data_IF_280394509255
#
_entry.id   IF_280394509255
#
_cell.length_a   1.000
_cell.length_b   1.000
_cell.length_c   1.000
_cell.angle_alpha   90.00
_cell.angle_beta   90.00
_cell.angle_gamma   90.00
#
_symmetry.space_group_name_H-M   'P 1'
#
loop_
_entity.id
_entity.type
_entity.pdbx_description
1 polymer ?
#
# COMPACT_ATOMS: atom_id res chain seq x y z
N UNK A 1 -17.01 21.88 -10.27
CA UNK A 1 -16.64 20.67 -11.23
C UNK A 1 -15.28 20.65 -11.08
N UNK A 2 -15.32 18.90 -10.46
CA UNK A 2 -13.93 18.52 -10.34
C UNK A 2 -12.90 18.38 -11.86
N UNK A 3 -11.99 18.96 -12.08
CA UNK A 3 -11.18 19.00 -13.24
C UNK A 3 -10.26 17.56 -12.69
N UNK A 4 -10.09 16.41 -13.92
CA UNK A 4 -9.56 14.77 -13.40
C UNK A 4 -8.97 14.45 -14.90
N UNK A 5 -7.66 14.30 -14.57
CA UNK A 5 -6.60 13.82 -15.68
C UNK A 5 -6.33 12.58 -15.44
N UNK A 6 -6.76 12.12 -16.71
CA UNK A 6 -6.77 10.48 -16.61
C UNK A 6 -5.61 9.81 -17.34
N UNK A 7 -4.71 9.33 -16.50
CA UNK A 7 -3.03 8.50 -16.80
C UNK A 7 -2.98 7.11 -17.16
N UNK A 8 -3.46 6.63 -18.16
CA UNK A 8 -2.68 5.08 -18.23
C UNK A 8 -2.03 4.35 -19.30
N UNK A 9 -0.85 3.93 -19.24
CA UNK A 9 -0.30 3.29 -20.06
C UNK A 9 -0.62 2.27 -21.28
N UNK A 10 -2.19 1.76 -20.97
CA UNK A 10 -2.78 1.31 -21.90
C UNK A 10 -3.72 2.02 -22.35
N UNK A 11 -3.66 2.26 -23.89
CA UNK A 11 -4.76 3.10 -24.50
C UNK A 11 -6.17 2.54 -24.55
N UNK A 12 -6.40 1.44 -24.38
CA UNK A 12 -7.44 0.89 -23.98
C UNK A 12 -8.44 1.02 -22.54
N UNK A 13 -7.63 0.77 -21.71
CA UNK A 13 -7.71 1.25 -20.00
C UNK A 13 -8.27 2.62 -19.99
N UNK A 14 -7.15 3.87 -21.06
CA UNK A 14 -7.09 5.05 -20.92
C UNK A 14 -8.73 5.63 -21.25
N UNK A 15 -9.07 5.17 -22.35
CA UNK A 15 -10.40 5.25 -22.97
C UNK A 15 -11.61 5.36 -22.45
N UNK A 16 -11.43 3.87 -21.69
CA UNK A 16 -12.52 3.40 -21.09
C UNK A 16 -12.85 4.08 -19.33
N UNK A 17 -11.70 4.52 -19.16
CA UNK A 17 -11.66 5.85 -17.81
C UNK A 17 -11.75 6.98 -18.36
N UNK A 18 -11.36 7.16 -19.39
CA UNK A 18 -12.34 8.78 -19.92
C UNK A 18 -13.33 8.69 -19.94
N UNK A 19 -14.59 7.57 -20.59
CA UNK A 19 -15.67 7.40 -20.59
C UNK A 19 -16.44 7.51 -19.61
N UNK A 20 -15.70 6.61 -18.43
CA UNK A 20 -16.58 6.91 -17.07
C UNK A 20 -16.40 8.10 -16.67
N UNK A 21 -15.30 8.50 -16.63
CA UNK A 21 -15.25 10.05 -15.82
C UNK A 21 -16.45 10.88 -16.83
N UNK A 22 -16.20 10.96 -18.04
CA UNK A 22 -17.46 11.62 -18.80
C UNK A 22 -18.89 10.95 -18.50
N UNK A 23 -19.06 10.40 -17.93
CA UNK A 23 -20.13 10.31 -17.56
C UNK A 23 -21.12 11.04 -16.57
N UNK A 24 -20.15 11.27 -15.57
CA UNK A 24 -20.73 12.22 -14.38
C UNK A 24 -20.46 13.71 -14.50
N UNK A 25 -21.71 14.50 -14.31
CA UNK A 25 -21.82 15.70 -15.04
C UNK A 25 -20.84 16.47 -13.93
N UNK A 26 -20.73 16.40 -12.46
CA UNK A 26 -19.47 17.45 -11.89
C UNK A 26 -18.59 17.08 -12.11
N UNK A 27 -18.16 15.96 -13.00
CA UNK A 27 -16.41 15.75 -13.17
C UNK A 27 -16.00 16.40 -14.63
N UNK A 28 -15.12 17.01 -15.44
CA UNK A 28 -14.30 17.33 -16.02
C UNK A 28 -13.28 17.03 -16.60
N UNK A 29 -13.15 16.07 -18.14
CA UNK A 29 -11.57 15.53 -18.16
C UNK A 29 -11.15 16.65 -18.49
N UNK A 30 -9.62 16.38 -17.88
CA UNK A 30 -8.72 17.69 -18.83
C UNK A 30 -7.40 16.68 -19.64
N UNK A 31 -7.12 17.33 -20.41
CA UNK A 31 -5.97 16.15 -21.48
C UNK A 31 -4.97 16.96 -21.43
N UNK A 32 -4.17 18.27 -20.53
CA UNK A 32 -3.27 18.41 -20.13
C UNK A 32 -2.98 18.91 -18.63
N UNK A 33 -1.30 18.33 -18.19
CA UNK A 33 -0.91 18.75 -16.78
C UNK A 33 -1.35 20.17 -16.19
N UNK A 34 -2.15 20.73 -17.04
CA UNK A 34 -2.33 22.24 -16.43
C UNK A 34 -3.21 22.35 -14.71
N UNK A 35 -3.26 21.74 -13.79
CA UNK A 35 -3.60 21.49 -12.38
C UNK A 35 -4.81 21.08 -12.67
N UNK A 36 -4.62 19.82 -12.24
CA UNK A 36 -5.87 18.66 -11.86
C UNK A 36 -6.54 19.20 -10.44
N UNK A 37 -7.81 19.16 -10.41
CA UNK A 37 -7.81 18.54 -8.84
C UNK A 37 -7.98 17.19 -8.77
N UNK A 38 -7.93 16.22 -9.10
CA UNK A 38 -7.63 14.76 -9.16
C UNK A 38 -6.94 14.26 -9.72
N UNK A 39 -5.44 13.49 -10.42
CA UNK A 39 -5.12 12.13 -10.93
C UNK A 39 -5.90 11.24 -10.80
N UNK A 40 -6.65 10.66 -11.97
CA UNK A 40 -7.01 9.06 -11.91
C UNK A 40 -6.03 8.34 -12.79
N UNK A 41 -4.99 7.27 -12.11
CA UNK A 41 -4.22 6.65 -12.44
C UNK A 41 -4.99 5.14 -12.66
N UNK A 42 -5.09 4.93 -14.49
CA UNK A 42 -5.39 3.47 -14.93
C UNK A 42 -4.45 1.95 -14.62
N UNK A 43 -4.81 1.01 -14.76
CA UNK A 43 -4.33 0.06 -14.18
C UNK A 43 -2.78 -0.07 -15.27
N UNK A 44 -1.77 -0.44 -14.64
CA UNK A 44 -0.42 -0.46 -14.91
C UNK A 44 0.51 0.22 -14.52
N UNK A 45 -0.36 1.97 -14.23
CA UNK A 45 0.33 2.87 -13.84
C UNK A 45 0.63 3.18 -12.48
N UNK A 46 0.50 2.24 -11.72
CA UNK A 46 1.11 2.12 -10.52
C UNK A 46 2.39 1.85 -10.11
N UNK A 47 2.95 0.99 -11.35
CA UNK A 47 4.93 0.81 -11.37
C UNK A 47 5.01 1.99 -11.35
N UNK A 48 4.88 3.04 -12.03
CA UNK A 48 5.49 4.45 -12.58
C UNK A 48 5.30 5.10 -11.32
N UNK A 49 5.16 5.18 -10.02
CA UNK A 49 4.82 5.48 -9.01
C UNK A 49 6.10 5.93 -8.26
N UNK A 50 6.52 7.07 -7.82
CA UNK A 50 6.30 8.19 -7.74
C UNK A 50 6.10 9.00 -9.18
N UNK A 51 5.09 9.07 -9.57
CA UNK A 51 4.83 9.79 -10.46
C UNK A 51 5.94 10.80 -11.45
N UNK A 52 6.54 10.87 -12.29
CA UNK A 52 7.58 12.00 -12.48
C UNK A 52 6.48 13.27 -13.07
N UNK A 53 5.51 13.18 -13.00
CA UNK A 53 4.72 14.44 -13.04
C UNK A 53 5.08 15.48 -12.17
N UNK A 54 6.04 16.58 -13.36
CA UNK A 54 6.15 18.04 -12.44
C UNK A 54 4.82 18.66 -12.45
N UNK A 55 4.02 18.00 -11.55
CA UNK A 55 3.35 18.99 -11.11
C UNK A 55 4.00 20.26 -10.24
N UNK A 56 4.43 21.38 -10.64
CA UNK A 56 4.96 22.14 -9.68
C UNK A 56 4.21 22.28 -8.26
N UNK A 57 4.97 21.52 -7.59
CA UNK A 57 4.96 21.79 -5.94
C UNK A 57 5.02 23.52 -5.63
N UNK A 58 3.62 23.69 -5.31
CA UNK A 58 3.67 25.27 -4.61
C UNK A 58 4.30 24.79 -3.47
N UNK A 59 4.79 25.59 -2.67
CA UNK A 59 5.42 25.65 -1.05
C UNK A 59 4.26 25.41 -0.06
N UNK A 60 3.15 25.10 -0.75
CA UNK A 60 2.31 24.92 0.30
C UNK A 60 1.39 23.55 -0.22
N UNK A 61 1.70 22.80 0.64
CA UNK A 61 1.24 21.50 1.20
C UNK A 61 -0.03 20.72 0.28
N UNK A 62 -0.09 21.30 -1.27
CA UNK A 62 -1.50 20.01 -2.26
C UNK A 62 -0.73 19.62 -2.83
N UNK A 63 -0.39 18.63 -2.63
CA UNK A 63 0.33 17.38 -4.03
C UNK A 63 -0.99 16.93 -4.17
N UNK A 64 -1.60 16.93 -5.50
CA UNK A 64 -2.87 16.90 -6.21
C UNK A 64 -3.21 15.38 -6.23
N UNK A 65 -4.32 15.03 -5.58
CA UNK A 65 -4.33 13.67 -4.81
C UNK A 65 -4.69 12.80 -5.72
N UNK A 66 -4.14 11.87 -5.50
CA UNK A 66 -4.30 10.38 -7.19
C UNK A 66 -5.57 9.79 -6.60
N UNK A 67 -5.85 8.80 -7.31
CA UNK A 67 -6.77 8.04 -7.62
C UNK A 67 -6.25 6.90 -8.11
N UNK A 68 -6.08 5.29 -7.43
CA UNK A 68 -4.86 4.64 -8.60
C UNK A 68 -6.21 3.40 -8.65
N UNK A 69 -6.17 2.75 -9.83
CA UNK A 69 -6.92 1.62 -10.01
C UNK A 69 -5.30 0.34 -9.65
N UNK A 70 -5.72 -0.69 -9.59
CA UNK A 70 -4.35 -1.61 -9.44
C UNK A 70 -4.98 -2.52 -10.99
N UNK A 71 -3.45 -3.01 -11.11
CA UNK A 71 -3.80 -4.42 -12.42
C UNK A 71 -4.23 -5.53 -11.31
N UNK A 72 -4.12 -5.77 -10.40
CA UNK A 72 -4.55 -6.83 -9.35
C UNK A 72 -4.47 -6.53 -7.95
N UNK A 73 -5.49 -7.10 -7.31
CA UNK A 73 -5.36 -6.52 -5.34
C UNK A 73 -4.54 -7.20 -4.75
N UNK A 74 -3.80 -6.30 -4.88
CA UNK A 74 -2.13 -6.61 -4.06
C UNK A 74 -2.28 -5.55 -2.91
N UNK A 75 -1.80 -6.17 -1.88
CA UNK A 75 -1.72 -5.75 -0.24
C UNK A 75 -0.46 -4.89 -0.44
N UNK A 76 0.84 -5.11 -1.03
CA UNK A 76 1.83 -4.89 -1.08
C UNK A 76 1.88 -3.40 -2.32
N UNK A 77 0.77 -3.63 -3.43
CA UNK A 77 0.76 -2.82 -4.59
C UNK A 77 0.19 -1.65 -3.78
N UNK A 78 -1.54 -1.71 -3.02
CA UNK A 78 -2.27 -1.07 -2.53
C UNK A 78 -1.30 0.27 -1.60
N UNK A 79 -0.42 -0.53 -0.58
CA UNK A 79 0.36 0.10 0.49
C UNK A 79 1.28 1.02 0.17
N UNK A 80 2.15 0.18 -1.32
CA UNK A 80 2.77 1.43 -1.86
C UNK A 80 2.36 2.81 -2.78
N UNK A 81 1.00 2.55 -3.14
CA UNK A 81 -0.10 3.94 -4.06
C UNK A 81 0.02 4.28 -2.56
N UNK A 82 -0.83 4.34 -1.31
CA UNK A 82 -1.32 4.84 -0.44
C UNK A 82 0.19 5.67 -0.02
N UNK A 83 1.28 5.46 0.03
CA UNK A 83 2.53 5.84 0.65
C UNK A 83 3.60 6.74 -0.34
N UNK A 84 2.91 6.77 -1.78
CA UNK A 84 3.01 7.52 -2.89
C UNK A 84 2.12 8.87 -2.45
N UNK A 85 0.92 8.81 -2.04
CA UNK A 85 0.28 10.31 -1.79
C UNK A 85 -0.81 9.15 -2.29
N UNK A 86 -1.82 8.35 -3.14
CA UNK A 86 -3.00 7.68 -3.38
C UNK A 86 -3.77 8.09 -1.72
N UNK A 87 -4.82 8.82 -2.59
CA UNK A 87 -6.08 9.42 -1.72
C UNK A 87 -7.12 7.99 -1.96
N UNK A 88 -7.54 7.60 -2.87
CA UNK A 88 -8.16 6.43 -3.21
C UNK A 88 -6.71 4.93 -3.93
N UNK A 89 -7.74 3.78 -3.45
CA UNK A 89 -6.84 2.75 -3.96
C UNK A 89 -7.81 1.62 -4.15
N UNK A 90 -8.34 1.70 -6.00
CA UNK A 90 -9.59 0.49 -6.08
C UNK A 90 -8.99 -0.64 -6.81
N UNK A 91 -9.59 -1.43 -7.36
CA UNK A 91 -9.60 -2.67 -7.65
C UNK A 91 -9.53 -2.68 -9.07
N UNK A 92 -8.61 -3.29 -10.24
CA UNK A 92 -8.43 -3.45 -11.92
C UNK A 92 -10.33 -3.25 -12.11
N UNK A 93 -11.29 -4.05 -11.70
CA UNK A 93 -12.81 -4.36 -11.92
C UNK A 93 -13.57 -2.56 -11.26
N UNK A 94 -13.33 -1.81 -10.70
CA UNK A 94 -14.31 -0.85 -9.93
C UNK A 94 -15.04 -0.70 -10.63
N UNK A 95 -16.50 -0.27 -10.69
CA UNK A 95 -17.53 0.42 -10.88
C UNK A 95 -17.44 1.89 -11.24
N UNK A 96 -18.36 2.07 -12.44
CA UNK A 96 -18.64 3.52 -12.75
C UNK A 96 -18.62 4.18 -10.88
N UNK A 97 -19.64 3.70 -10.10
CA UNK A 97 -19.85 4.32 -9.30
C UNK A 97 -18.65 4.70 -8.39
N UNK A 98 -18.10 3.64 -8.00
CA UNK A 98 -16.84 3.25 -7.33
C UNK A 98 -15.97 4.48 -7.81
N UNK A 99 -15.45 4.60 -8.80
CA UNK A 99 -14.69 5.50 -9.43
C UNK A 99 -15.26 6.45 -9.07
N UNK A 100 -16.14 7.43 -9.47
CA UNK A 100 -16.75 8.59 -8.95
C UNK A 100 -16.62 8.90 -7.61
N UNK A 101 -17.25 8.25 -6.98
CA UNK A 101 -16.86 7.77 -5.58
C UNK A 101 -15.61 8.16 -4.75
N UNK A 102 -14.76 7.62 -5.14
CA UNK A 102 -13.22 7.67 -4.98
C UNK A 102 -12.43 8.87 -5.30
N UNK A 103 -13.04 9.47 -6.85
CA UNK A 103 -12.50 11.31 -7.51
C UNK A 103 -12.82 12.13 -6.42
N UNK A 104 -14.36 11.94 -6.06
CA UNK A 104 -14.99 13.12 -5.32
C UNK A 104 -14.29 12.89 -3.75
N UNK A 105 -14.75 11.93 -3.56
CA UNK A 105 -13.62 11.43 -1.62
C UNK A 105 -12.16 12.41 -2.01
N UNK A 106 -11.32 11.97 -3.13
CA UNK A 106 -10.00 12.23 -2.97
C UNK A 106 -9.82 13.73 -2.79
N UNK A 107 -10.90 14.49 -4.32
CA UNK A 107 -10.98 16.05 -3.82
C UNK A 107 -11.93 16.54 -3.00
N UNK A 108 -12.28 15.69 -2.08
CA UNK A 108 -12.47 16.59 -0.92
C UNK A 108 -11.46 16.20 0.32
N UNK A 109 -10.58 15.64 0.03
CA UNK A 109 -9.09 15.44 0.85
C UNK A 109 -9.66 14.13 2.09
N UNK A 110 -10.95 13.43 1.45
CA UNK A 110 -10.57 11.93 2.51
C UNK A 110 -9.91 11.25 1.70
N UNK A 111 -9.29 9.61 2.30
CA UNK A 111 -8.67 8.80 2.04
C UNK A 111 -9.72 7.67 2.12
N UNK A 112 -9.80 6.37 0.59
CA UNK A 112 -10.92 5.50 0.37
C UNK A 112 -9.61 4.73 0.18
N UNK A 113 -10.29 3.39 0.41
CA UNK A 113 -9.83 2.12 0.14
C UNK A 113 -10.97 0.58 -0.40
N UNK A 114 -10.97 0.14 -1.42
CA UNK A 114 -11.69 -0.75 -1.06
C UNK A 114 -11.83 -1.74 0.02
N UNK A 115 -13.40 -2.37 0.06
CA UNK A 115 -13.61 -3.08 1.13
C UNK A 115 -12.93 -4.35 1.58
N UNK A 116 -12.06 -4.92 0.02
CA UNK A 116 -11.71 -5.83 -0.31
C UNK A 116 -10.20 -5.76 0.32
N UNK A 117 -9.92 -4.55 0.44
CA UNK A 117 -7.84 -4.15 0.54
C UNK A 117 -8.23 -3.96 2.02
N UNK A 118 -9.24 -3.07 2.49
CA UNK A 118 -9.11 -2.40 3.70
C UNK A 118 -8.86 -3.34 5.07
N UNK A 119 -9.29 -4.93 5.67
CA UNK A 119 -8.53 -5.62 6.58
C UNK A 119 -6.71 -5.73 6.11
N UNK A 120 -6.90 -6.20 4.92
CA UNK A 120 -5.48 -6.36 4.82
C UNK A 120 -4.21 -5.28 5.04
N UNK A 121 -5.17 -3.82 4.78
CA UNK A 121 -3.88 -2.69 5.53
C UNK A 121 -4.33 -2.58 6.73
N UNK A 122 -5.68 -2.91 7.41
CA UNK A 122 -5.41 -2.41 8.79
C UNK A 122 -5.04 -3.35 9.78
N UNK A 123 -4.64 -4.62 9.28
CA UNK A 123 -4.19 -5.75 9.88
C UNK A 123 -2.97 -6.02 9.49
N UNK A 124 -2.25 -4.98 10.36
CA UNK A 124 -0.81 -4.78 10.49
C UNK A 124 -0.28 -3.60 9.41
N UNK A 125 0.70 -2.88 10.04
CA UNK A 125 1.69 -2.18 9.37
C UNK A 125 2.86 -3.04 8.92
N UNK A 126 2.35 -3.14 7.79
CA UNK A 126 3.65 -4.04 7.26
C UNK A 126 4.04 -3.02 6.40
N UNK A 127 4.77 -2.31 6.86
CA UNK A 127 5.40 -1.41 5.93
C UNK A 127 6.76 -1.79 5.11
N UNK A 128 7.03 -1.48 4.10
CA UNK A 128 8.20 -2.48 2.95
C UNK A 128 9.05 -2.91 3.76
N UNK A 129 8.57 -4.38 3.09
CA UNK A 129 9.44 -5.39 3.85
C UNK A 129 10.35 -5.60 4.49
N UNK A 130 11.41 -5.05 4.43
CA UNK A 130 12.63 -4.31 4.88
C UNK A 130 12.95 -3.74 6.39
N UNK A 131 12.57 -4.52 7.32
CA UNK A 131 13.16 -3.62 8.99
C UNK A 131 11.71 -3.41 9.62
N UNK A 132 10.72 -3.98 9.16
CA UNK A 132 9.32 -3.70 10.13
C UNK A 132 8.86 -5.01 10.71
N UNK A 133 8.59 -5.59 11.62
CA UNK A 133 8.87 -6.74 12.27
C UNK A 133 7.27 -6.67 12.34
N UNK A 134 6.17 -7.40 11.96
CA UNK A 134 4.56 -7.89 12.47
C UNK A 134 4.31 -7.91 13.57
N UNK A 135 3.48 -8.00 14.22
CA UNK A 135 3.10 -7.98 15.72
C UNK A 135 3.37 -9.45 16.34
N UNK A 136 3.09 -10.59 15.26
CA UNK A 136 3.51 -11.58 15.40
C UNK A 136 4.96 -11.95 15.25
N UNK A 137 5.54 -11.86 14.55
CA UNK A 137 7.29 -11.83 14.33
C UNK A 137 7.74 -11.02 15.40
N UNK A 138 7.12 -10.05 15.62
CA UNK A 138 8.06 -9.78 17.14
C UNK A 138 7.66 -10.53 17.80
N UNK A 139 6.50 -11.03 18.42
CA UNK A 139 6.70 -11.99 19.22
C UNK A 139 7.48 -12.93 19.39
N UNK A 140 7.26 -13.87 18.34
CA UNK A 140 8.07 -14.47 17.72
C UNK A 140 9.86 -14.64 18.18
N UNK A 141 10.15 -13.39 17.75
CA UNK A 141 11.99 -12.92 17.97
C UNK A 141 11.80 -12.44 19.65
N UNK A 142 10.77 -12.26 20.13
CA UNK A 142 11.06 -12.27 21.59
C UNK A 142 11.14 -13.24 22.11
N UNK A 143 10.75 -14.60 21.78
CA UNK A 143 10.42 -15.49 22.45
C UNK A 143 11.70 -16.43 22.12
N UNK A 144 12.30 -15.93 21.02
CA UNK A 144 13.69 -16.36 20.31
C UNK A 144 14.64 -15.88 21.10
N UNK A 145 14.81 -14.92 21.98
CA UNK A 145 15.40 -13.42 22.54
C UNK A 145 15.58 -14.71 23.54
N UNK A 146 14.88 -14.89 24.28
CA UNK A 146 14.45 -15.39 25.71
C UNK A 146 15.22 -17.23 25.59
N UNK A 147 15.61 -17.07 24.18
CA UNK A 147 16.18 -18.42 24.40
C UNK A 147 15.30 -19.98 23.77
N UNK A 148 14.11 -20.03 23.49
CA UNK A 148 13.18 -21.20 23.54
C UNK A 148 13.72 -21.51 22.08
N UNK A 149 13.70 -22.46 22.13
CA UNK A 149 13.79 -23.50 20.76
C UNK A 149 12.29 -23.32 20.06
N UNK A 150 11.87 -23.96 18.21
CA UNK A 150 11.02 -23.75 18.13
C UNK A 150 9.89 -24.07 18.19
N UNK A 151 9.70 -25.70 19.05
CA UNK A 151 9.08 -26.70 19.37
C UNK A 151 8.30 -25.63 20.92
N UNK A 152 9.34 -25.03 21.43
CA UNK A 152 8.50 -24.21 22.62
C UNK A 152 8.08 -23.66 22.29
N UNK A 153 8.65 -21.95 21.42
CA UNK A 153 7.20 -21.14 20.82
C UNK A 153 6.37 -21.75 20.17
N UNK A 154 6.57 -22.77 19.62
CA UNK A 154 5.56 -23.43 18.64
C UNK A 154 3.93 -23.61 19.84
N UNK A 155 4.28 -24.13 20.50
CA UNK A 155 3.47 -24.97 21.73
C UNK A 155 2.86 -23.89 22.48
N UNK A 156 4.24 -22.45 22.75
CA UNK A 156 3.81 -20.86 23.50
C UNK A 156 2.49 -20.43 22.75
N UNK A 157 2.37 -20.85 21.86
CA UNK A 157 1.94 -19.93 20.78
C UNK A 157 0.51 -20.38 19.54
N UNK A 158 0.27 -21.72 20.34
CA UNK A 158 -0.93 -22.29 20.03
C UNK A 158 -0.41 -22.71 18.14
N UNK A 159 0.31 -23.15 17.95
CA UNK A 159 1.12 -23.28 16.53
C UNK A 159 1.55 -23.85 15.80
N UNK A 160 1.59 -24.68 14.63
CA UNK A 160 2.87 -25.68 14.43
C UNK A 160 4.19 -25.41 14.45
N UNK A 161 4.92 -26.03 14.55
CA UNK A 161 6.69 -25.94 14.00
C UNK A 161 6.96 -25.30 12.67
N UNK A 162 6.60 -26.14 11.59
CA UNK A 162 6.39 -25.54 10.41
C UNK A 162 6.57 -24.22 10.40
N UNK A 163 5.00 -23.43 10.96
CA UNK A 163 4.26 -22.20 11.41
C UNK A 163 5.39 -21.17 12.04
N UNK A 164 6.59 -21.97 12.81
CA UNK A 164 7.22 -20.93 13.41
C UNK A 164 8.40 -21.14 12.27
N UNK A 165 8.98 -21.59 11.63
CA UNK A 165 9.91 -22.10 10.85
C UNK A 165 9.56 -20.98 9.22
N UNK A 166 8.45 -21.09 9.30
CA UNK A 166 8.27 -19.63 7.92
C UNK A 166 8.05 -18.51 8.56
N UNK A 167 7.64 -18.09 10.17
CA UNK A 167 8.23 -16.71 10.32
C UNK A 167 9.58 -16.35 10.85
N UNK A 168 10.04 -17.61 10.87
CA UNK A 168 11.85 -17.38 11.15
C UNK A 168 12.09 -16.87 10.17
N UNK A 169 11.68 -17.57 8.82
CA UNK A 169 12.45 -17.11 7.56
C UNK A 169 11.79 -15.69 7.49
N UNK A 170 11.12 -15.37 7.35
CA UNK A 170 10.46 -13.85 7.05
C UNK A 170 11.18 -12.81 8.15
N UNK A 171 11.00 -13.14 9.63
CA UNK A 171 12.34 -12.65 10.25
C UNK A 171 13.80 -12.42 9.59
N UNK A 172 14.23 -12.92 9.42
CA UNK A 172 15.65 -13.36 8.74
C UNK A 172 15.83 -11.90 7.77
N UNK A 173 15.09 -12.79 6.64
CA UNK A 173 14.67 -11.67 5.50
C UNK A 173 14.80 -10.10 5.93
N UNK A 174 13.40 -10.25 6.77
CA UNK A 174 13.24 -8.34 6.95
C UNK A 174 14.55 -7.78 8.20
N UNK A 175 15.19 -8.83 8.56
CA UNK A 175 16.32 -8.25 9.61
C UNK A 175 17.29 -8.07 8.91
N UNK A 176 17.42 -8.76 7.91
CA UNK A 176 18.86 -8.70 6.87
C UNK A 176 19.99 -9.79 7.95
N UNK A 177 19.44 -10.94 8.36
CA UNK A 177 20.39 -11.43 9.44
C UNK A 177 20.61 -13.30 8.78
N UNK A 178 21.68 -13.43 8.99
CA UNK A 178 21.79 -14.64 8.43
C UNK A 178 21.43 -16.16 9.10
N UNK A 179 21.20 -15.64 10.83
CA UNK A 179 21.03 -16.76 11.34
C UNK A 179 20.29 -16.42 12.35
N UNK A 180 20.12 -17.22 13.68
CA UNK A 180 19.18 -16.82 14.75
C UNK A 180 19.56 -16.02 15.97
N UNK A 181 21.13 -15.77 16.18
CA UNK A 181 21.83 -14.85 16.96
C UNK A 181 21.78 -13.44 16.56
N UNK A 182 21.89 -13.26 15.10
CA UNK A 182 22.52 -11.97 14.02
C UNK A 182 20.84 -11.60 14.07
N UNK A 183 19.81 -12.37 14.03
CA UNK A 183 18.46 -11.84 14.26
C UNK A 183 17.98 -10.97 16.04
N UNK A 184 18.43 -12.28 16.60
CA UNK A 184 18.15 -11.32 18.10
C UNK A 184 18.96 -10.11 18.47
N UNK A 185 20.32 -10.26 17.81
CA UNK A 185 21.32 -9.09 18.25
C UNK A 185 20.72 -7.87 17.60
N UNK A 186 20.24 -7.97 16.14
CA UNK A 186 19.39 -6.92 15.58
C UNK A 186 18.55 -6.15 15.81
N UNK A 187 17.46 -7.25 16.82
CA UNK A 187 15.82 -7.01 17.30
C UNK A 187 16.70 -6.35 18.51
N UNK A 188 17.45 -6.26 19.21
CA UNK A 188 17.90 -5.74 20.57
C UNK A 188 18.58 -4.22 20.26
N UNK A 189 19.06 -4.32 19.00
CA UNK A 189 20.38 -2.60 18.75
C UNK A 189 19.08 -1.93 17.92
N UNK A 190 18.07 -2.47 17.33
CA UNK A 190 17.09 -1.84 16.66
C UNK A 190 15.87 -1.04 17.77
N UNK A 191 15.83 -1.89 19.01
CA UNK A 191 14.89 -1.95 20.38
C UNK A 191 13.14 -2.33 19.68
N UNK A 192 13.57 -3.21 18.61
CA UNK A 192 12.29 -4.24 17.91
C UNK A 192 11.96 -5.08 19.54
N UNK A 193 12.87 -5.56 20.26
CA UNK A 193 12.93 -6.58 21.15
C UNK A 193 13.85 -5.93 22.68
N UNK A 194 13.41 -6.25 23.66
CA UNK A 194 13.89 -5.74 25.10
C UNK A 194 13.88 -7.29 25.95
N UNK A 195 15.29 -7.85 26.49
CA UNK A 195 14.93 -8.75 27.17
C UNK A 195 15.33 -8.51 28.74
#
# INVERSE_FOLDING_TARGET
>A
MIRVLVVSPQSGAHRELQRVVARDAGLVLIDDESRPDVILLGPGAEAQLPLPLRLERGPEHDATPLVVLLDELDRTAAARALRAGARAVLPPHASAAQIHAAIRGAAAGLTSVSAGLAPALFEGDAGDGRGTLTPREREILTLLGEGLVNKEIAGRLGVSEHTVKTHLAAIYDKLDAANRAEAVATGLRRGLIML
#
